data_IF_112599972961
#
_entry.id   IF_112599972961
#
_cell.length_a   1.000
_cell.length_b   1.000
_cell.length_c   1.000
_cell.angle_alpha   90.00
_cell.angle_beta   90.00
_cell.angle_gamma   90.00
#
_symmetry.space_group_name_H-M   'P 1'
#
loop_
_entity.id
_entity.type
_entity.pdbx_description
1 polymer ?
#
# COMPACT_ATOMS: atom_id res chain seq x y z
N UNK A 1 -14.79 -18.69 25.79
CA UNK A 1 -14.59 -20.66 25.27
C UNK A 1 -13.64 -20.64 24.07
N UNK A 2 -12.24 -20.49 24.52
CA UNK A 2 -11.34 -20.13 23.96
C UNK A 2 -10.66 -21.90 23.01
N UNK A 3 -11.34 -22.18 21.65
CA UNK A 3 -11.07 -23.27 21.53
C UNK A 3 -9.78 -23.48 20.70
N UNK A 4 -8.51 -24.55 21.13
CA UNK A 4 -7.76 -25.05 20.55
C UNK A 4 -7.74 -25.38 19.10
N UNK A 5 -7.65 -23.66 18.27
CA UNK A 5 -7.33 -24.76 16.75
C UNK A 5 -5.98 -24.99 17.08
N UNK A 6 -6.13 -26.76 16.42
CA UNK A 6 -4.83 -27.64 15.37
C UNK A 6 -3.31 -27.13 15.58
N UNK A 7 -2.54 -27.84 15.52
CA UNK A 7 -1.07 -27.59 15.50
C UNK A 7 -0.60 -27.55 14.68
N UNK A 8 -1.03 -26.44 12.99
CA UNK A 8 -0.39 -26.33 11.98
C UNK A 8 -1.12 -24.97 11.05
N UNK A 9 -1.97 -24.63 11.96
CA UNK A 9 -2.16 -23.36 11.01
C UNK A 9 -1.53 -22.56 10.24
N UNK A 10 -1.19 -22.55 9.64
CA UNK A 10 0.06 -21.84 9.11
C UNK A 10 -0.50 -20.11 9.18
N UNK A 11 0.19 -19.24 10.20
CA UNK A 11 -0.11 -17.74 10.42
C UNK A 11 0.00 -17.54 8.90
N UNK A 12 -0.55 -16.95 8.10
CA UNK A 12 -0.30 -16.10 7.25
C UNK A 12 -0.41 -14.66 6.87
N UNK A 13 0.20 -13.97 6.01
CA UNK A 13 0.01 -12.30 5.96
C UNK A 13 -1.13 -11.92 5.43
N UNK A 14 -1.86 -11.29 6.38
CA UNK A 14 -3.19 -10.91 5.41
C UNK A 14 -2.99 -10.58 4.00
N UNK A 15 -2.18 -9.52 4.12
CA UNK A 15 -2.05 -8.56 2.77
C UNK A 15 -0.79 -9.25 1.47
N UNK A 16 0.08 -10.28 1.80
CA UNK A 16 0.80 -10.98 0.75
C UNK A 16 0.95 -12.49 0.48
N UNK A 17 0.10 -12.94 1.61
CA UNK A 17 0.04 -14.26 1.66
C UNK A 17 0.86 -15.19 2.05
N UNK A 18 2.07 -14.51 2.54
CA UNK A 18 3.21 -15.43 2.80
C UNK A 18 3.10 -15.75 4.54
N UNK A 19 3.31 -17.34 4.47
CA UNK A 19 3.47 -17.99 5.93
C UNK A 19 4.58 -17.06 6.99
N UNK A 20 4.54 -17.23 8.26
CA UNK A 20 4.90 -16.89 9.04
C UNK A 20 6.95 -17.44 8.93
N UNK A 21 7.21 -18.87 7.83
CA UNK A 21 8.47 -19.41 8.03
C UNK A 21 8.84 -18.47 6.82
N UNK A 22 8.43 -17.68 6.08
CA UNK A 22 8.97 -17.11 4.81
C UNK A 22 9.23 -15.69 4.98
N UNK A 23 8.68 -15.14 6.14
CA UNK A 23 9.40 -13.71 6.25
C UNK A 23 9.76 -14.15 8.15
N UNK A 24 10.63 -12.70 8.13
CA UNK A 24 11.71 -12.36 8.91
C UNK A 24 10.42 -12.00 10.50
N UNK A 25 9.80 -11.45 10.13
CA UNK A 25 8.42 -11.07 11.46
C UNK A 25 6.94 -11.23 10.95
N UNK A 26 6.28 -11.71 11.92
CA UNK A 26 5.02 -11.66 11.32
C UNK A 26 3.83 -11.36 12.76
N UNK A 27 3.48 -10.25 12.31
CA UNK A 27 2.83 -9.57 13.97
C UNK A 27 1.39 -9.77 13.68
N UNK A 28 0.70 -10.48 14.86
CA UNK A 28 -0.54 -10.34 15.15
C UNK A 28 -1.50 -9.22 15.79
N UNK A 29 -2.58 -8.87 14.67
CA UNK A 29 -3.53 -7.71 15.46
C UNK A 29 -5.09 -8.99 16.01
N UNK A 30 -5.77 -8.31 16.18
CA UNK A 30 -7.23 -8.76 16.41
C UNK A 30 -8.03 -9.42 15.13
N UNK A 31 -7.77 -10.56 14.78
CA UNK A 31 -8.34 -11.43 13.21
C UNK A 31 -7.54 -10.72 12.35
N UNK A 32 -6.34 -10.37 12.58
CA UNK A 32 -5.53 -10.18 11.10
C UNK A 32 -3.76 -10.38 10.74
N UNK A 33 -2.87 -10.28 10.25
CA UNK A 33 -1.42 -10.75 10.49
C UNK A 33 -0.97 -9.96 9.56
N UNK A 34 -0.11 -8.94 9.24
CA UNK A 34 0.88 -8.38 8.82
C UNK A 34 2.79 -8.70 8.81
N UNK A 35 3.12 -8.70 7.50
CA UNK A 35 4.58 -9.16 7.84
C UNK A 35 5.58 -7.59 8.03
N UNK A 36 6.54 -7.92 8.30
CA UNK A 36 8.04 -6.74 7.99
C UNK A 36 7.91 -6.07 6.20
N UNK A 37 7.84 -7.15 5.33
CA UNK A 37 7.97 -6.53 4.02
C UNK A 37 6.99 -5.57 3.58
N UNK A 38 5.50 -6.27 4.37
CA UNK A 38 4.09 -5.48 3.61
C UNK A 38 4.57 -4.36 4.67
N UNK A 39 4.85 -3.75 5.75
CA UNK A 39 4.69 -2.87 6.55
C UNK A 39 5.76 -1.58 5.84
N UNK A 40 7.09 -2.03 4.95
CA UNK A 40 8.16 -1.23 4.71
C UNK A 40 7.60 -0.98 3.59
N UNK A 41 6.01 -1.81 2.43
CA UNK A 41 5.73 -1.47 1.41
C UNK A 41 4.79 -0.55 1.70
N UNK A 42 4.37 -0.53 3.21
CA UNK A 42 3.22 0.75 3.22
C UNK A 42 3.54 1.88 3.58
N UNK A 43 4.86 1.70 4.26
CA UNK A 43 5.68 2.91 4.45
C UNK A 43 6.08 3.82 3.50
N UNK A 44 6.90 2.94 2.54
CA UNK A 44 6.91 3.60 1.06
C UNK A 44 5.95 4.47 0.12
N UNK A 45 4.92 3.82 0.51
CA UNK A 45 3.53 4.32 -0.23
C UNK A 45 3.37 5.82 0.59
N UNK A 46 3.50 5.40 1.95
CA UNK A 46 2.98 6.42 2.70
C UNK A 46 3.68 7.68 2.42
N UNK A 47 5.06 7.18 2.33
CA UNK A 47 6.20 8.56 2.33
C UNK A 47 5.70 8.84 1.17
N UNK A 48 5.79 8.40 -0.25
CA UNK A 48 5.78 8.84 -1.32
C UNK A 48 4.78 10.01 -1.41
N UNK A 49 3.58 9.60 -0.95
CA UNK A 49 2.64 10.51 -0.80
C UNK A 49 2.23 11.60 0.39
N UNK A 50 3.01 11.59 1.22
CA UNK A 50 3.54 12.66 2.41
C UNK A 50 4.27 13.56 1.52
N UNK A 51 5.52 13.36 0.57
CA UNK A 51 6.51 14.12 0.46
C UNK A 51 6.47 14.63 -0.80
N UNK A 52 5.26 14.29 -1.51
CA UNK A 52 5.03 14.78 -2.84
C UNK A 52 3.56 15.92 -2.86
N UNK A 53 4.07 17.30 -2.09
CA UNK A 53 3.31 17.72 -2.90
C UNK A 53 2.31 17.78 -3.80
N UNK A 54 1.13 18.05 -4.24
CA UNK A 54 0.40 17.89 -5.27
C UNK A 54 1.12 18.82 -6.41
N UNK A 55 2.18 18.22 -7.36
CA UNK A 55 2.82 19.26 -7.60
C UNK A 55 2.38 19.47 -9.15
N UNK A 56 1.45 19.95 -8.87
CA UNK A 56 0.36 20.67 -10.32
C UNK A 56 1.99 21.66 -10.82
N UNK A 57 2.43 21.70 -11.88
CA UNK A 57 3.39 22.60 -12.63
C UNK A 57 2.30 24.09 -12.79
N UNK A 58 1.81 25.09 -12.32
CA UNK A 58 1.08 25.59 -12.37
C UNK A 58 1.75 26.65 -13.81
N UNK A 59 3.02 26.38 -13.81
CA UNK A 59 3.66 26.91 -15.07
C UNK A 59 3.55 26.65 -16.44
N UNK A 60 2.92 25.26 -16.43
CA UNK A 60 3.41 24.14 -17.97
C UNK A 60 2.00 23.97 -18.20
N UNK A 61 0.63 24.61 -17.18
CA UNK A 61 -0.56 23.94 -17.30
C UNK A 61 -0.92 25.03 -19.45
N UNK A 62 -1.29 24.29 -20.02
CA UNK A 62 -1.76 25.24 -21.36
C UNK A 62 -3.34 26.69 -20.71
N UNK A 63 -3.02 27.67 -21.85
CA UNK A 63 -4.11 28.10 -21.65
C UNK A 63 -5.03 27.94 -22.39
N UNK A 64 -6.68 28.17 -21.54
CA UNK A 64 -7.82 27.58 -22.10
C UNK A 64 -8.26 27.81 -23.88
N UNK A 65 -7.56 28.93 -24.27
CA UNK A 65 -7.41 28.67 -25.97
C UNK A 65 -6.95 27.44 -26.32
N UNK A 66 -5.72 27.47 -25.62
CA UNK A 66 -4.70 26.29 -26.34
C UNK A 66 -5.08 24.72 -26.44
N UNK A 67 -6.22 24.57 -24.93
CA UNK A 67 -6.39 23.39 -24.46
C UNK A 67 -8.30 23.48 -25.87
N UNK A 68 -8.31 24.74 -25.84
CA UNK A 68 -9.73 24.45 -27.01
C UNK A 68 -8.92 24.17 -28.37
N UNK A 69 -7.90 24.72 -28.62
CA UNK A 69 -7.72 24.44 -30.02
C UNK A 69 -7.09 23.17 -30.27
N UNK A 70 -6.78 22.55 -29.91
CA UNK A 70 -6.78 20.96 -29.53
C UNK A 70 -7.55 20.23 -29.63
N UNK A 71 -9.05 20.33 -28.96
CA UNK A 71 -9.73 19.76 -28.87
C UNK A 71 -10.90 19.65 -30.12
N UNK A 72 -10.80 20.69 -30.81
CA UNK A 72 -11.34 21.17 -32.12
C UNK A 72 -10.97 20.27 -33.20
N UNK A 73 -9.21 20.06 -33.50
CA UNK A 73 -9.00 19.00 -34.16
C UNK A 73 -9.41 17.51 -34.30
#
# INVERSE_FOLDING_TARGET
MARPTDSNEQLLCSFCGKSQRQVKKLIAGPGVYICDECIDLCNEIIDEELTAPPSFDIESLPKPREIYDVLDE
#
